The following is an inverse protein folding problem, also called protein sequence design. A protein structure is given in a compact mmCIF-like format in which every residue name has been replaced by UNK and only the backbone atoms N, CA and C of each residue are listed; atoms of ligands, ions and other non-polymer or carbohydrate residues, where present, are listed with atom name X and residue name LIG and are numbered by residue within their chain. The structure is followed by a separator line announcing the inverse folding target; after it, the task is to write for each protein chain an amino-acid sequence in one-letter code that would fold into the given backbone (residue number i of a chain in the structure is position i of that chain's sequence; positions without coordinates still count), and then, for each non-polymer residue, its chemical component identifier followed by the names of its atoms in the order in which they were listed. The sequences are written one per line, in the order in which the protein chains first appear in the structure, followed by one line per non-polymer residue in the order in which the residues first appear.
data_IF_023798142893
#
_entry.id   IF_023798142893
#
_cell.length_a   1.000
_cell.length_b   1.000
_cell.length_c   1.000
_cell.angle_alpha   90.00
_cell.angle_beta   90.00
_cell.angle_gamma   90.00
#
_symmetry.space_group_name_H-M   'P 1'
#
loop_
_entity.id
_entity.type
_entity.pdbx_description
1 polymer ?
#
# COMPACT_ATOMS: atom_id res chain seq x y z
N UNK A 1 9.46 6.71 -5.68
CA UNK A 1 9.56 7.01 -4.50
C UNK A 1 9.84 5.92 -3.38
N UNK A 2 8.84 4.83 -3.99
CA UNK A 2 9.09 3.28 -3.07
C UNK A 2 10.18 3.31 -2.70
N UNK A 3 11.01 2.73 -4.04
CA UNK A 3 12.72 2.40 -3.80
C UNK A 3 13.83 3.14 -2.78
N UNK A 4 13.27 4.55 -2.64
CA UNK A 4 13.76 5.81 -1.60
C UNK A 4 13.94 5.09 -0.33
N UNK A 5 12.73 4.62 -0.16
CA UNK A 5 12.24 4.36 1.66
C UNK A 5 12.25 2.90 1.44
N UNK A 6 12.49 1.81 1.18
CA UNK A 6 12.95 0.35 1.40
C UNK A 6 13.41 -0.13 0.11
N UNK A 7 14.07 -0.20 -0.37
CA UNK A 7 14.74 -0.68 -1.62
C UNK A 7 14.02 -1.20 -2.59
N UNK A 8 12.92 -1.16 -2.53
CA UNK A 8 11.90 -1.99 -3.67
C UNK A 8 11.04 -1.13 -4.29
N UNK A 9 10.83 -1.35 -5.72
CA UNK A 9 9.69 -1.14 -6.32
C UNK A 9 8.11 -1.19 -5.94
N UNK A 10 7.74 -0.39 -5.99
CA UNK A 10 5.90 -0.49 -5.77
C UNK A 10 5.26 -2.31 -6.11
N UNK A 11 5.67 -2.71 -7.94
CA UNK A 11 5.47 -4.38 -7.67
C UNK A 11 6.55 -5.19 -6.92
N UNK A 12 7.58 -4.81 -6.85
CA UNK A 12 8.59 -5.72 -5.80
C UNK A 12 8.04 -5.99 -4.85
N UNK A 13 6.97 -4.97 -3.90
CA UNK A 13 6.44 -4.80 -2.40
C UNK A 13 5.46 -5.59 -2.51
N UNK A 14 4.72 -5.22 -3.47
CA UNK A 14 3.14 -6.47 -3.50
C UNK A 14 3.68 -7.79 -4.18
N UNK A 15 4.84 -8.47 -4.51
CA UNK A 15 4.89 -9.93 -5.06
C UNK A 15 5.46 -10.12 -3.42
N UNK A 16 6.44 -9.15 -2.97
CA UNK A 16 6.86 -9.69 -1.71
C UNK A 16 6.36 -9.73 -0.54
N UNK A 17 4.86 -8.86 -0.25
CA UNK A 17 4.41 -9.10 0.67
C UNK A 17 2.74 -9.68 0.82
N UNK A 18 2.10 -9.60 -0.20
CA UNK A 18 1.08 -10.40 -0.43
C UNK A 18 1.20 -11.58 -0.29
N UNK A 19 0.32 -12.10 0.57
CA UNK A 19 0.24 -13.72 1.03
C UNK A 19 -0.76 -14.43 1.55
N UNK A 20 -1.58 -15.00 1.13
CA UNK A 20 -3.47 -15.34 1.71
C UNK A 20 -3.08 -15.90 2.98
N UNK A 21 -2.36 -16.52 3.00
CA UNK A 21 -1.48 -17.56 4.69
C UNK A 21 -0.74 -16.14 5.95
N UNK A 22 -1.09 -14.88 5.41
CA UNK A 22 -0.63 -14.14 6.53
C UNK A 22 -2.04 -13.96 6.83
N UNK A 23 -1.90 -13.15 8.27
CA UNK A 23 -3.31 -12.32 8.58
C UNK A 23 -3.48 -10.81 7.87
N UNK A 24 -5.02 -10.82 7.50
CA UNK A 24 -5.40 -9.62 6.17
C UNK A 24 -4.21 -9.84 5.48
N UNK A 25 -4.00 -11.03 4.50
CA UNK A 25 -3.04 -10.97 3.59
C UNK A 25 -1.84 -10.59 3.62
N UNK A 26 -1.38 -9.73 4.20
CA UNK A 26 -0.25 -9.32 4.20
C UNK A 26 -0.10 -7.39 4.30
N UNK A 27 -1.49 -7.19 4.06
CA UNK A 27 -1.74 -5.59 4.14
C UNK A 27 -1.99 -5.72 5.79
N UNK A 28 -1.16 -3.78 6.08
CA UNK A 28 -1.33 -2.98 7.03
C UNK A 28 -2.87 -2.21 6.80
N UNK A 29 -3.50 -1.60 6.05
CA UNK A 29 -4.15 -0.71 5.62
C UNK A 29 -5.00 -1.35 4.35
N UNK A 30 -6.48 -1.20 4.86
CA UNK A 30 -7.32 -0.94 3.33
C UNK A 30 -8.41 -0.04 3.74
N UNK A 31 -9.26 -0.01 2.14
CA UNK A 31 -10.46 0.86 2.83
C UNK A 31 -10.82 0.69 3.28
N UNK A 32 -11.76 -0.31 4.57
CA UNK A 32 -12.43 -0.79 5.53
C UNK A 32 -11.76 -1.38 6.78
N UNK A 33 -10.80 -0.96 6.89
CA UNK A 33 -9.85 -0.78 7.78
C UNK A 33 -10.44 -0.52 9.14
N UNK A 34 -9.92 -1.21 10.47
CA UNK A 34 -9.49 -2.39 10.36
C UNK A 34 -10.68 -3.42 10.22
N UNK A 35 -11.72 -3.05 10.73
CA UNK A 35 -13.02 -4.15 10.95
C UNK A 35 -13.45 -4.73 9.65
N UNK A 36 -13.75 -4.26 8.37
CA UNK A 36 -14.19 -4.48 7.48
C UNK A 36 -13.29 -5.15 6.50
N UNK A 37 -13.96 -5.79 5.52
CA UNK A 37 -13.44 -6.68 4.61
C UNK A 37 -11.90 -6.27 3.52
N UNK A 38 -11.47 -6.50 3.13
CA UNK A 38 -10.49 -6.47 2.03
C UNK A 38 -11.12 -6.63 0.63
N UNK A 39 -11.24 -5.78 -0.10
CA UNK A 39 -11.49 -5.83 -1.33
C UNK A 39 -10.58 -5.94 -2.42
N UNK A 40 -11.08 -6.35 -3.66
CA UNK A 40 -9.73 -6.46 -4.59
C UNK A 40 -9.12 -5.31 -5.01
N UNK A 41 -9.86 -4.27 -5.22
CA UNK A 41 -9.27 -3.12 -5.66
C UNK A 41 -8.32 -2.68 -4.11
N UNK A 42 -8.23 -3.19 -2.95
CA UNK A 42 -7.23 -2.51 -2.26
C UNK A 42 -5.46 -3.46 -2.34
N UNK A 43 -5.49 -4.78 -3.16
CA UNK A 43 -5.07 -5.82 -2.85
C UNK A 43 -3.74 -4.99 -4.04
N UNK A 44 -4.12 -4.28 -4.81
CA UNK A 44 -2.81 -3.52 -5.80
C UNK A 44 -2.53 -2.89 -5.90
N UNK A 45 -2.52 -2.21 -4.79
CA UNK A 45 -2.41 -0.82 -4.15
C UNK A 45 -1.23 -1.08 -2.95
N UNK A 46 0.55 -1.04 -3.49
CA UNK A 46 1.56 -0.89 -2.98
C UNK A 46 1.73 -0.59 -1.48
N UNK A 47 1.58 0.63 -1.46
CA UNK A 47 0.80 1.45 0.13
C UNK A 47 0.56 0.80 1.13
N UNK A 48 -0.48 0.36 0.49
CA UNK A 48 -1.46 -0.76 1.90
C UNK A 48 -0.66 -2.15 2.75
N UNK A 49 0.58 -2.24 2.01
CA UNK A 49 1.44 -3.15 2.48
C UNK A 49 2.45 -2.76 3.21
N UNK A 50 3.04 -1.29 3.43
CA UNK A 50 3.91 -0.94 4.35
C UNK A 50 3.39 -0.65 5.68
N UNK A 51 4.69 -0.68 6.61
CA UNK A 51 4.90 -0.55 7.92
C UNK A 51 4.05 0.85 7.89
N UNK A 52 4.27 0.80 8.92
CA UNK A 52 3.33 2.53 9.77
C UNK A 52 4.57 3.43 9.40
N UNK A 53 5.95 3.02 9.77
CA UNK A 53 7.50 4.13 9.85
C UNK A 53 7.59 4.15 7.97
N UNK A 54 7.38 2.84 7.36
CA UNK A 54 7.33 3.25 5.89
C UNK A 54 6.70 4.07 5.66
N UNK A 55 5.19 4.01 5.33
CA UNK A 55 4.27 5.02 5.34
C UNK A 55 5.08 6.69 5.98
N UNK A 56 5.14 6.93 6.83
CA UNK A 56 5.35 8.15 7.58
C UNK A 56 7.08 8.55 6.90
N UNK A 57 7.92 7.74 6.24
CA UNK A 57 9.10 8.34 5.59
C UNK A 57 8.75 8.60 4.25
N UNK A 58 7.68 7.48 3.53
CA UNK A 58 7.03 7.99 2.20
C UNK A 58 6.47 9.64 2.11
N UNK A 59 5.53 9.69 2.65
CA UNK A 59 4.52 10.98 3.17
C UNK A 59 5.65 11.79 3.35
N UNK A 60 7.22 11.80 3.98
CA UNK A 60 7.82 12.72 4.34
C UNK A 60 8.43 13.28 3.15
N UNK A 61 9.02 12.44 2.00
CA UNK A 61 9.91 12.63 1.40
C UNK A 61 9.01 13.51 0.22
N UNK A 62 7.43 12.94 -0.08
CA UNK A 62 6.26 13.76 -1.11
C UNK A 62 6.14 14.48 -0.78
N UNK A 63 5.80 15.16 0.91
CA UNK A 63 6.00 16.37 0.76
C UNK A 63 6.89 17.65 0.91
N UNK A 64 8.42 16.95 1.31
CA UNK A 64 9.00 17.75 0.75
C UNK A 64 9.51 17.92 -0.56
N UNK A 65 9.40 16.72 -1.58
CA UNK A 65 9.24 17.16 -3.08
C UNK A 65 8.39 18.30 -3.43
N UNK A 66 7.25 17.87 -2.86
CA UNK A 66 5.58 18.79 -3.61
C UNK A 66 6.14 20.35 -3.23
N UNK A 67 6.79 20.53 -1.65
CA UNK A 67 6.84 22.02 -1.26
C UNK A 67 8.16 22.42 -2.27
N UNK A 68 8.94 21.71 -2.65
CA UNK A 68 9.94 22.28 -3.65
C UNK A 68 9.19 22.06 -5.25
N UNK A 69 8.35 21.65 -5.72
CA UNK A 69 7.72 22.15 -6.87
C UNK A 69 6.76 22.85 -7.06
N UNK A 70 6.04 23.37 -5.68
CA UNK A 70 5.44 24.48 -5.34
C UNK A 70 6.25 25.61 -5.60
N UNK A 71 7.40 25.41 -4.70
CA UNK A 71 8.69 27.20 -4.73
C UNK A 71 8.83 27.02 -6.27
N UNK A 72 9.33 26.22 -6.90
CA UNK A 72 9.35 26.60 -8.45
C UNK A 72 8.70 26.97 -9.16
N UNK A 73 7.17 26.56 -9.04
CA UNK A 73 6.09 26.93 -9.80
C UNK A 73 5.66 28.53 -9.14
N UNK A 74 5.85 28.64 -7.59
CA UNK A 74 6.11 30.54 -7.26
C UNK A 74 6.52 30.94 -7.99
N UNK A 75 8.35 30.55 -8.11
CA UNK A 75 9.26 31.66 -8.95
C UNK A 75 9.05 31.48 -10.69
N UNK A 76 8.01 30.75 -11.38
CA UNK A 76 7.56 30.64 -12.77
C UNK A 76 8.77 29.96 -13.40
N UNK A 77 8.95 29.14 -13.40
CA UNK A 77 10.47 28.54 -13.38
C UNK A 77 9.37 26.94 -14.95
N UNK A 78 9.70 27.63 -15.76
CA UNK A 78 9.52 26.47 -16.80
C UNK A 78 9.86 25.08 -16.64
N UNK A 79 9.29 23.90 -16.24
CA UNK A 79 9.65 22.51 -16.27
C UNK A 79 9.09 21.35 -17.03
N UNK A 80 9.85 21.11 -17.87
CA UNK A 80 9.26 19.81 -18.46
C UNK A 80 9.39 18.40 -17.84
N UNK A 81 8.37 17.02 -17.92
CA UNK A 81 8.46 16.00 -17.15
C UNK A 81 9.70 15.13 -17.10
N UNK A 82 10.48 15.42 -18.14
CA UNK A 82 11.72 14.87 -18.19
C UNK A 82 12.91 15.61 -17.09
N UNK A 83 12.62 16.92 -17.13
CA UNK A 83 13.11 18.11 -15.96
C UNK A 83 12.68 17.81 -14.46
N UNK A 84 12.03 17.30 -14.55
CA UNK A 84 10.84 16.40 -12.94
C UNK A 84 11.63 15.68 -12.41
N UNK A 85 11.62 15.01 -13.50
CA UNK A 85 12.34 13.28 -13.45
C UNK A 85 13.71 13.04 -12.90
N UNK A 86 14.70 14.14 -13.61
CA UNK A 86 16.01 14.99 -13.31
C UNK A 86 16.11 15.25 -11.71
N UNK A 87 15.15 16.25 -11.90
CA UNK A 87 15.73 17.09 -10.35
C UNK A 87 14.56 16.16 -9.02
N UNK A 88 13.87 15.06 -9.37
CA UNK A 88 13.68 14.23 -8.62
C UNK A 88 14.84 13.45 -8.29
N UNK A 89 15.79 12.52 -8.94
CA UNK A 89 16.45 12.02 -8.64
C UNK A 89 17.57 12.61 -8.14
N UNK A 90 18.15 13.89 -8.01
CA UNK A 90 18.88 14.39 -7.54
C UNK A 90 18.02 15.40 -5.77
N UNK A 91 17.33 15.43 -5.69
CA UNK A 91 16.67 15.63 -4.73
C UNK A 91 16.90 14.53 -3.98
N UNK A 92 16.56 13.46 -4.36
CA UNK A 92 16.72 11.98 -3.43
C UNK A 92 18.01 11.59 -3.28
N UNK A 93 18.96 12.00 -3.96
CA UNK A 93 20.63 11.94 -3.63
C UNK A 93 20.79 12.65 -2.84
N UNK A 94 20.57 14.17 -2.95
CA UNK A 94 20.77 14.99 -1.47
C UNK A 94 20.52 14.69 -0.35
N UNK A 95 18.97 13.51 -0.14
CA UNK A 95 18.58 13.36 0.97
C UNK A 95 19.27 12.06 1.03
N UNK A 96 20.53 11.65 0.84
CA UNK A 96 20.92 10.45 1.26
C UNK A 96 20.23 9.15 0.36
N UNK A 97 18.69 9.40 -0.26
CA UNK A 97 18.44 7.84 -0.77
C UNK A 97 19.09 7.38 -2.08
N UNK A 98 18.32 6.40 -2.18
CA UNK A 98 18.82 5.20 -3.25
C UNK A 98 17.42 6.35 -4.25
N UNK A 99 18.38 5.76 -5.57
CA UNK A 99 17.92 6.18 -7.12
C UNK A 99 17.76 5.14 -8.01
N UNK A 100 16.45 4.25 -7.92
CA UNK A 100 16.03 3.48 -8.74
C UNK A 100 16.61 3.82 -10.32
N UNK A 101 17.57 3.28 -10.88
CA UNK A 101 17.86 3.53 -12.26
C UNK A 101 17.34 2.29 -13.46
N UNK A 102 16.73 1.36 -12.65
CA UNK A 102 16.07 0.63 -13.55
C UNK A 102 14.60 0.07 -13.44
N UNK A 103 13.78 -0.70 -14.43
CA UNK A 103 12.74 -0.36 -14.31
C UNK A 103 12.02 -1.76 -13.23
N UNK A 104 12.98 -2.17 -12.33
CA UNK A 104 13.02 -3.60 -11.44
C UNK A 104 12.65 -4.64 -11.93
N UNK A 105 12.47 -5.53 -10.81
CA UNK A 105 12.37 -6.98 -11.45
C UNK A 105 11.30 -7.49 -11.46
N UNK A 106 10.58 -6.75 -11.24
CA UNK A 106 8.86 -7.12 -11.24
C UNK A 106 8.09 -5.98 -12.22
N UNK A 107 6.89 -6.74 -12.95
CA UNK A 107 6.52 -5.41 -13.53
C UNK A 107 4.79 -5.38 -12.83
N UNK A 108 4.37 -3.95 -13.23
CA UNK A 108 3.29 -3.67 -12.06
C UNK A 108 2.12 -4.68 -12.14
N UNK A 109 2.07 -5.26 -14.15
CA UNK A 109 0.78 -5.79 -14.72
C UNK A 109 1.03 -7.32 -13.97
N UNK A 110 2.19 -8.08 -13.36
CA UNK A 110 2.52 -8.82 -13.16
C UNK A 110 2.19 -9.04 -11.82
N UNK A 111 2.76 -8.17 -10.75
CA UNK A 111 2.16 -7.55 -9.42
C UNK A 111 1.08 -7.69 -9.12
N UNK A 112 -0.01 -7.38 -9.76
CA UNK A 112 -1.25 -6.91 -9.64
C UNK A 112 -1.90 -8.17 -9.83
N UNK A 113 -1.66 -9.36 -11.18
CA UNK A 113 -2.09 -10.57 -11.41
C UNK A 113 -1.82 -11.43 -9.73
N UNK A 114 -0.50 -11.24 -9.23
CA UNK A 114 -0.20 -12.11 -8.16
C UNK A 114 -1.36 -11.56 -7.20
N UNK A 115 -1.51 -10.39 -6.54
CA UNK A 115 -1.78 -9.89 -5.37
C UNK A 115 -3.06 -10.70 -5.97
N UNK A 116 -3.94 -10.10 -7.12
CA UNK A 116 -5.58 -10.70 -7.21
C UNK A 116 -5.33 -12.60 -6.92
N UNK A 117 -4.37 -13.08 -7.56
CA UNK A 117 -4.35 -14.41 -7.26
C UNK A 117 -4.76 -15.02 -5.57
N UNK A 118 -3.62 -13.82 -4.82
CA UNK A 118 -3.60 -13.76 -3.85
C UNK A 118 -5.01 -13.44 -3.07
N UNK A 119 -5.95 -12.75 -3.24
CA UNK A 119 -6.78 -12.77 -2.95
C UNK A 119 -7.98 -12.96 -3.25
N UNK A 120 -8.39 -14.22 -4.30
CA UNK A 120 -9.27 -14.87 -4.42
C UNK A 120 -8.97 -16.24 -3.48
N UNK A 121 -7.60 -16.68 -3.19
CA UNK A 121 -7.76 -17.55 -2.10
C UNK A 121 -7.66 -16.94 -0.72
N UNK A 122 -7.41 -15.88 -0.41
CA UNK A 122 -7.94 -15.25 0.78
C UNK A 122 -9.70 -14.87 0.92
N UNK A 123 -10.29 -14.50 -0.12
CA UNK A 123 -11.57 -14.17 0.13
C UNK A 123 -12.07 -15.74 0.98
N UNK A 124 -11.87 -16.45 0.91
CA UNK A 124 -12.29 -17.91 0.61
C UNK A 124 -12.35 -18.07 2.74
N UNK A 125 -11.54 -17.61 3.05
CA UNK A 125 -10.40 -17.69 4.55
C UNK A 125 -11.11 -16.54 5.17
N UNK A 126 -11.53 -15.03 4.67
CA UNK A 126 -11.92 -14.20 4.76
C UNK A 126 -13.38 -13.70 5.09
N UNK A 127 -13.89 -14.59 4.49
CA UNK A 127 -15.32 -14.70 4.10
C UNK A 127 -15.75 -15.73 5.24
N UNK A 128 -15.23 -16.94 5.59
CA UNK A 128 -15.54 -17.87 6.94
C UNK A 128 -15.16 -16.88 7.85
N UNK A 129 -13.81 -16.10 8.21
CA UNK A 129 -13.85 -15.68 9.58
C UNK A 129 -14.95 -14.37 9.77
N UNK A 130 -15.55 -13.87 8.57
CA UNK A 130 -16.94 -12.93 9.05
C UNK A 130 -17.98 -13.79 9.22
N UNK A 131 -18.27 -15.06 8.82
CA UNK A 131 -18.99 -15.78 9.34
C UNK A 131 -19.28 -16.39 10.20
N UNK A 132 -18.04 -16.06 10.70
CA UNK A 132 -17.77 -16.93 11.93
C UNK A 132 -18.28 -15.89 12.98
N UNK A 133 -17.66 -14.64 12.78
CA UNK A 133 -17.97 -13.70 13.76
C UNK A 133 -19.64 -13.07 13.87
N UNK A 134 -20.21 -13.21 12.51
CA UNK A 134 -21.96 -12.94 12.38
C UNK A 134 -22.58 -14.02 13.19
N UNK A 135 -22.17 -15.05 13.23
CA UNK A 135 -22.54 -16.17 13.81
C UNK A 135 -22.71 -15.90 15.57
N UNK A 136 -21.45 -15.77 16.07
CA UNK A 136 -21.00 -15.28 17.24
C UNK A 136 -21.83 -14.31 18.00
N UNK A 137 -22.03 -13.08 16.91
CA UNK A 137 -22.91 -12.01 17.35
C UNK A 137 -24.29 -12.44 17.14
N UNK A 138 -24.90 -13.31 16.51
CA UNK A 138 -25.63 -13.55 17.08
C UNK A 138 -26.52 -14.20 17.57
N UNK A 139 -25.97 -15.29 18.10
CA UNK A 139 -25.51 -16.39 19.38
C UNK A 139 -26.04 -15.18 20.60
N UNK A 140 -24.96 -14.12 20.81
CA UNK A 140 -25.16 -13.30 21.57
C UNK A 140 -26.33 -12.63 21.71
N UNK A 141 -27.27 -12.03 20.87
CA UNK A 141 -28.34 -11.21 20.74
C UNK A 141 -29.61 -12.46 21.27
N UNK A 142 -29.35 -13.60 21.09
CA UNK A 142 -30.08 -14.18 21.63
C UNK A 142 -30.35 -14.92 22.70
N UNK A 143 -29.05 -15.45 23.73
CA UNK A 143 -28.87 -15.31 24.91
C UNK A 143 -29.43 -13.97 25.69
N UNK A 144 -29.12 -12.59 25.55
CA UNK A 144 -29.57 -11.17 25.97
C UNK A 144 -31.18 -11.13 26.24
N UNK A 145 -31.86 -11.95 24.77
CA UNK A 145 -32.92 -11.90 24.27
C UNK A 145 -33.91 -12.75 25.74
N UNK A 146 -33.07 -14.04 25.66
CA UNK A 146 -33.90 -14.81 26.33
C UNK A 146 -33.33 -14.83 28.07
N UNK A 147 -32.40 -13.82 28.26
CA UNK A 147 -32.30 -13.49 29.67
C UNK A 147 -33.14 -12.07 29.94
N UNK A 148 -33.92 -11.91 29.35
CA UNK A 148 -34.10 -10.78 29.19
C UNK A 148 -36.10 -10.55 29.34
#
# INVERSE_FOLDING_TARGET
MHFAVHGNTAAEIIVNRANHKKTHMGLTNWKNSPNGKIIASDVTVAKNYLTKDEIKSLERIVTMYLDYAEDQAERHIPMTMEDWKGKLDVFLQFNEREVLDNPGKVSHKVAESFAISEFEKYRIIQDKLFESDFDKFMIEMKNDNINN
#
